data_IF_958219446709
#
_entry.id   IF_958219446709
#
_cell.length_a   1.000
_cell.length_b   1.000
_cell.length_c   1.000
_cell.angle_alpha   90.00
_cell.angle_beta   90.00
_cell.angle_gamma   90.00
#
_symmetry.space_group_name_H-M   'P 1'
#
loop_
_entity.id
_entity.type
_entity.pdbx_description
1 polymer ?
#
# COMPACT_ATOMS: atom_id res chain seq x y z
N UNK A 1 -2.06 14.43 13.40
CA UNK A 1 -2.28 12.78 12.38
C UNK A 1 -2.50 11.79 13.37
N UNK A 2 -3.76 11.20 13.53
CA UNK A 2 -3.56 9.97 13.93
C UNK A 2 -2.99 8.52 13.24
N UNK A 3 -1.94 7.89 13.99
CA UNK A 3 -1.67 7.02 13.55
C UNK A 3 -2.35 5.67 12.98
N UNK A 4 -2.26 5.40 12.11
CA UNK A 4 -3.77 3.61 11.56
C UNK A 4 -2.47 2.48 10.92
N UNK A 5 -3.44 1.84 11.36
CA UNK A 5 -2.99 0.18 10.52
C UNK A 5 -3.73 -0.49 8.84
N UNK A 6 -3.41 -1.11 8.38
CA UNK A 6 -4.28 -1.63 7.69
C UNK A 6 -4.44 -2.99 8.35
N UNK A 7 -6.35 -3.27 8.27
CA UNK A 7 -6.75 -4.05 9.43
C UNK A 7 -7.57 -5.10 7.79
N UNK A 8 -7.84 -4.63 6.94
CA UNK A 8 -8.09 -5.45 5.84
C UNK A 8 -7.94 -5.13 4.08
N UNK A 9 -7.45 -6.43 3.73
CA UNK A 9 -7.02 -5.90 1.95
C UNK A 9 -7.16 -6.99 0.80
N UNK A 10 -7.88 -6.29 0.00
CA UNK A 10 -8.55 -7.16 -1.06
C UNK A 10 -7.69 -6.35 -2.20
N UNK A 11 -6.55 -7.47 -2.97
CA UNK A 11 -6.39 -7.09 -4.51
C UNK A 11 -7.48 -6.64 -5.45
N UNK A 12 -7.63 -5.95 -6.18
CA UNK A 12 -8.12 -5.92 -6.76
C UNK A 12 -7.56 -5.72 -8.39
N UNK A 13 -7.88 -5.14 -9.69
CA UNK A 13 -6.96 -5.12 -10.85
C UNK A 13 -6.49 -4.02 -10.89
N UNK A 14 -5.31 -4.36 -11.72
CA UNK A 14 -3.90 -3.90 -12.14
C UNK A 14 -3.49 -2.34 -10.89
N UNK A 15 -2.50 -3.30 -10.09
CA UNK A 15 -2.32 -2.10 -8.62
C UNK A 15 -3.03 -1.52 -8.04
N UNK A 16 -4.31 -2.05 -8.06
CA UNK A 16 -5.24 -1.04 -6.97
C UNK A 16 -5.54 -2.07 -6.17
N UNK A 17 -5.83 -2.12 -4.39
CA UNK A 17 -6.48 -2.48 -3.97
C UNK A 17 -7.57 -1.62 -3.05
N UNK A 18 -8.08 -2.49 -2.41
CA UNK A 18 -8.95 -2.17 -1.47
C UNK A 18 -8.73 -2.34 0.02
N UNK A 19 -8.16 -0.96 0.57
CA UNK A 19 -7.88 -1.32 1.92
C UNK A 19 -8.87 -0.63 3.07
N UNK A 20 -8.97 -1.71 4.57
CA UNK A 20 -9.40 -0.98 5.28
C UNK A 20 -8.56 -0.48 6.36
N UNK A 21 -8.82 0.20 7.08
CA UNK A 21 -7.78 0.61 8.14
C UNK A 21 -8.74 0.69 9.36
N UNK A 22 -7.63 0.90 10.76
CA UNK A 22 -7.69 0.57 11.95
C UNK A 22 -8.79 1.47 12.46
N UNK A 23 -9.09 2.61 11.45
CA UNK A 23 -10.36 3.80 12.14
C UNK A 23 -11.22 3.83 11.15
N UNK A 24 -11.37 2.37 10.67
CA UNK A 24 -12.59 2.19 9.95
C UNK A 24 -13.08 2.26 8.49
N UNK A 25 -12.02 3.64 8.41
CA UNK A 25 -12.07 4.17 6.67
C UNK A 25 -11.50 2.53 6.28
N UNK A 26 -12.70 2.85 4.54
CA UNK A 26 -11.89 1.75 3.38
C UNK A 26 -11.86 2.90 2.33
N UNK A 27 -11.03 2.16 1.43
CA UNK A 27 -10.88 3.37 0.45
C UNK A 27 -9.97 2.29 -0.66
N UNK A 28 -10.22 2.43 -1.77
CA UNK A 28 -10.14 1.91 -3.26
C UNK A 28 -8.53 3.00 -3.60
N UNK A 29 -7.67 2.25 -3.72
CA UNK A 29 -6.22 3.15 -4.08
C UNK A 29 -5.84 2.07 -4.86
N UNK A 30 -5.23 3.27 -5.99
CA UNK A 30 -4.00 2.94 -6.96
C UNK A 30 -2.82 3.06 -6.89
N UNK A 31 -2.09 2.09 -6.57
CA UNK A 31 -0.83 2.15 -5.07
C UNK A 31 -0.08 2.40 -6.22
N UNK A 32 0.20 2.53 -7.89
CA UNK A 32 1.07 2.66 -8.79
C UNK A 32 2.31 3.63 -8.31
N UNK A 33 1.80 4.72 -8.15
CA UNK A 33 2.41 5.86 -8.36
C UNK A 33 3.72 6.01 -6.51
N UNK A 34 2.99 4.72 -5.50
CA UNK A 34 3.55 4.38 -4.47
C UNK A 34 5.14 3.24 -4.62
N UNK A 35 4.79 2.54 -6.06
CA UNK A 35 5.72 1.42 -5.94
C UNK A 35 7.13 1.85 -6.84
N UNK A 36 7.96 2.92 -6.32
CA UNK A 36 9.12 3.28 -6.51
C UNK A 36 10.10 2.21 -6.11
N UNK A 37 11.04 2.63 -6.67
CA UNK A 37 12.46 1.88 -6.10
C UNK A 37 12.64 0.80 -6.94
N UNK A 38 14.07 0.06 -6.91
CA UNK A 38 14.25 -1.42 -7.29
C UNK A 38 13.59 -3.11 -7.14
N UNK A 39 12.99 -2.73 -5.66
CA UNK A 39 12.20 -3.44 -4.56
C UNK A 39 10.73 -3.49 -4.83
N UNK A 40 10.49 -2.60 -5.95
CA UNK A 40 8.74 -3.03 -6.43
C UNK A 40 9.26 -3.30 -7.76
N UNK A 41 10.13 -3.06 -8.40
CA UNK A 41 10.31 -4.32 -10.44
C UNK A 41 9.84 -5.74 -10.11
N UNK A 42 9.91 -6.86 -8.98
CA UNK A 42 9.02 -7.89 -8.99
C UNK A 42 8.03 -7.51 -8.86
N UNK A 43 7.02 -6.60 -7.86
CA UNK A 43 5.74 -6.52 -7.39
C UNK A 43 4.90 -5.91 -8.49
N UNK A 44 5.96 -5.35 -9.53
CA UNK A 44 4.74 -4.80 -10.62
C UNK A 44 4.16 -6.57 -12.19
N UNK A 45 4.75 -7.65 -11.61
CA UNK A 45 4.50 -8.62 -11.95
C UNK A 45 2.77 -9.09 -11.48
N UNK A 46 1.63 -9.12 -12.34
CA UNK A 46 0.31 -9.36 -11.69
C UNK A 46 0.26 -10.31 -10.71
N UNK A 47 0.73 -11.38 -11.26
CA UNK A 47 1.06 -12.29 -10.27
C UNK A 47 1.58 -12.17 -8.88
N UNK A 48 2.73 -11.50 -8.86
CA UNK A 48 3.38 -11.11 -7.63
C UNK A 48 2.60 -10.21 -6.48
N UNK A 49 2.20 -9.14 -7.46
CA UNK A 49 1.24 -8.20 -6.55
C UNK A 49 0.16 -8.77 -6.36
N UNK A 50 -0.33 -9.86 -6.52
CA UNK A 50 -1.78 -10.42 -6.06
C UNK A 50 -0.96 -11.02 -4.40
N UNK A 51 0.25 -11.77 -4.47
CA UNK A 51 0.77 -12.07 -3.28
C UNK A 51 0.62 -10.76 -1.67
N UNK A 52 0.42 -9.49 -2.25
CA UNK A 52 0.19 -8.69 -1.24
C UNK A 52 -0.61 -8.95 0.37
N UNK A 53 0.12 -8.52 1.42
CA UNK A 53 -0.73 -9.02 2.71
C UNK A 53 -0.47 -8.65 3.62
N UNK A 54 -0.84 -8.12 4.71
CA UNK A 54 -0.93 -7.40 5.76
C UNK A 54 0.09 -7.56 6.94
N UNK A 55 1.25 -6.95 6.96
CA UNK A 55 2.57 -7.40 8.05
C UNK A 55 2.71 -5.75 8.65
N UNK A 56 2.78 -6.22 10.32
CA UNK A 56 2.70 -5.04 11.14
C UNK A 56 1.81 -3.90 10.54
N UNK A 57 0.77 -3.92 10.22
CA UNK A 57 -0.40 -3.34 9.87
C UNK A 57 -0.02 -2.30 8.66
N UNK A 58 1.21 -2.94 8.09
CA UNK A 58 1.06 -2.34 6.50
C UNK A 58 0.86 -3.08 5.52
N UNK A 59 0.64 -2.96 4.27
CA UNK A 59 0.75 -3.72 3.04
C UNK A 59 2.14 -3.94 2.38
N UNK A 60 2.39 -5.30 2.15
CA UNK A 60 3.81 -6.05 2.08
C UNK A 60 3.95 -7.23 1.18
N UNK A 61 4.71 -7.19 0.64
CA UNK A 61 4.99 -8.52 -0.49
C UNK A 61 5.90 -9.33 -0.04
N UNK A 62 6.35 -10.87 -0.48
CA UNK A 62 7.35 -11.53 -0.15
C UNK A 62 8.76 -11.59 -0.10
N UNK A 63 8.92 -10.40 -1.14
CA UNK A 63 10.26 -10.02 -0.96
C UNK A 63 10.71 -8.45 -0.25
N UNK A 64 9.97 -8.57 0.64
CA UNK A 64 10.23 -6.98 1.66
C UNK A 64 9.52 -5.94 1.22
N UNK A 65 9.18 -5.85 -0.07
CA UNK A 65 8.51 -4.52 -0.62
C UNK A 65 7.20 -4.03 0.22
N UNK A 66 7.17 -2.85 0.76
CA UNK A 66 6.26 -2.57 1.87
C UNK A 66 5.63 -1.07 1.22
N UNK A 67 4.18 -0.97 1.79
CA UNK A 67 4.04 0.34 1.44
C UNK A 67 3.66 1.49 2.84
N UNK A 68 3.87 2.28 3.00
CA UNK A 68 3.90 3.21 4.51
C UNK A 68 1.92 3.10 4.35
N UNK A 69 1.61 2.83 5.13
CA UNK A 69 0.13 2.77 5.75
C UNK A 69 -0.34 4.68 6.05
N UNK A 70 0.54 5.47 6.15
CA UNK A 70 -0.21 6.85 6.55
C UNK A 70 -0.09 7.70 5.08
N UNK A 71 0.84 7.27 4.57
CA UNK A 71 0.83 7.78 3.50
C UNK A 71 -0.37 6.98 2.28
N UNK A 72 -0.99 5.95 2.46
CA UNK A 72 -2.29 5.72 2.08
C UNK A 72 -3.76 5.57 2.56
N UNK A 73 -3.79 5.86 3.53
CA UNK A 73 -4.34 6.35 4.46
C UNK A 73 -4.72 8.16 3.90
N UNK A 74 -3.91 8.89 3.98
CA UNK A 74 -4.04 10.43 4.05
C UNK A 74 -3.43 11.10 2.72
N UNK A 75 -3.10 10.51 1.84
CA UNK A 75 -2.98 10.97 0.54
C UNK A 75 -1.85 11.56 0.51
N UNK A 76 -0.76 11.23 1.09
CA UNK A 76 1.18 11.96 1.14
C UNK A 76 1.05 11.62 0.40
N UNK A 77 2.32 11.91 -0.13
CA UNK A 77 3.43 12.10 -1.32
C UNK A 77 4.68 12.09 -0.67
N UNK A 78 5.88 11.54 -1.69
CA UNK A 78 6.79 11.72 -1.18
C UNK A 78 7.20 13.17 -0.99
N UNK A 79 6.81 13.77 -1.77
CA UNK A 79 6.94 15.64 -2.60
C UNK A 79 6.40 16.10 -1.21
N UNK A 80 5.35 15.58 -0.82
CA UNK A 80 4.63 16.62 -0.09
C UNK A 80 5.82 16.95 1.87
N UNK A 81 6.27 15.85 1.54
CA UNK A 81 7.41 15.48 2.97
C UNK A 81 8.29 16.54 2.77
N UNK A 82 9.34 17.02 1.45
CA UNK A 82 10.09 17.78 1.34
C UNK A 82 9.95 18.97 1.06
N UNK A 83 8.61 19.26 0.77
CA UNK A 83 8.50 20.75 0.80
C UNK A 83 8.31 21.39 2.65
#
# INVERSE_FOLDING_TARGET
MKLVDVTALTVLETYRVRVTFSDTTTKEIDVEPYMSGPIFLPVREPAFFRQACISDGAISWPNGADLDTQVLRYGLTPAAWES
#
